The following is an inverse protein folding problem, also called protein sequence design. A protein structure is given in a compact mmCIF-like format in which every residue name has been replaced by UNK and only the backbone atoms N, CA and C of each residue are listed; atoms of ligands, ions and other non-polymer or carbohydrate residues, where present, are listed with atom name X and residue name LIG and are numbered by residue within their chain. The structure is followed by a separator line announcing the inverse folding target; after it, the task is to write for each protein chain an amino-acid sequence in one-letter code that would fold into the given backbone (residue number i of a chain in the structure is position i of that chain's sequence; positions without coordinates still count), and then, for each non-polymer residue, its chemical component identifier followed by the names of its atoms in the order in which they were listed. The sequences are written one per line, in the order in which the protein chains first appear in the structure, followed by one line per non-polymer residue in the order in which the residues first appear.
data_IF_213558324360
#
_entry.id   IF_213558324360
#
_cell.length_a   1.000
_cell.length_b   1.000
_cell.length_c   1.000
_cell.angle_alpha   90.00
_cell.angle_beta   90.00
_cell.angle_gamma   90.00
#
_symmetry.space_group_name_H-M   'P 1'
#
loop_
_entity.id
_entity.type
_entity.pdbx_description
1 polymer ?
#
# COMPACT_ATOMS: atom_id res chain seq x y z
N UNK A 1 12.04 58.77 -10.24
CA UNK A 1 13.20 58.00 -9.81
C UNK A 1 11.93 56.68 -10.13
N UNK A 2 11.53 56.29 -10.27
CA UNK A 2 10.61 54.76 -10.08
C UNK A 2 11.05 53.84 -10.82
N UNK A 3 12.00 53.03 -11.12
CA UNK A 3 11.95 51.98 -12.18
C UNK A 3 11.40 50.60 -11.47
N UNK A 4 10.98 49.78 -12.37
CA UNK A 4 9.79 48.94 -12.24
C UNK A 4 9.75 47.67 -11.29
N UNK A 5 8.93 47.59 -10.00
CA UNK A 5 8.74 46.33 -9.68
C UNK A 5 8.23 45.59 -10.43
N UNK A 6 9.02 44.30 -10.70
CA UNK A 6 8.56 43.65 -12.02
C UNK A 6 7.49 42.66 -10.87
N UNK A 7 6.69 42.17 -12.02
CA UNK A 7 5.49 41.36 -11.42
C UNK A 7 6.05 40.08 -11.58
N UNK A 8 5.96 39.33 -10.26
CA UNK A 8 6.36 37.82 -10.51
C UNK A 8 5.60 37.33 -11.15
N UNK A 9 5.74 36.28 -12.33
CA UNK A 9 5.19 35.28 -12.82
C UNK A 9 4.10 34.44 -12.14
N UNK A 10 3.57 34.08 -12.53
CA UNK A 10 2.07 32.68 -12.12
C UNK A 10 2.65 31.84 -12.07
N UNK A 11 3.62 31.74 -10.54
CA UNK A 11 4.54 30.41 -10.37
C UNK A 11 4.86 30.50 -9.15
N UNK A 12 3.89 31.17 -7.90
CA UNK A 12 5.14 30.98 -6.78
C UNK A 12 4.47 29.61 -6.53
N UNK A 13 6.05 28.65 -5.47
CA UNK A 13 5.85 27.07 -5.50
C UNK A 13 5.00 26.67 -4.67
N UNK A 14 3.42 25.96 -5.71
CA UNK A 14 2.86 24.74 -5.04
C UNK A 14 3.62 23.96 -4.36
N UNK A 15 3.04 24.11 -2.98
CA UNK A 15 2.80 23.33 -1.87
C UNK A 15 3.94 22.43 -2.31
N UNK A 16 4.98 21.88 -1.29
CA UNK A 16 5.64 20.77 -0.81
C UNK A 16 5.15 19.76 -0.14
N UNK A 17 3.94 19.27 -0.53
CA UNK A 17 3.38 18.41 -0.59
C UNK A 17 3.22 17.59 -1.84
N UNK A 18 4.55 16.91 -2.48
CA UNK A 18 4.17 16.05 -3.95
C UNK A 18 4.41 15.06 -2.82
N UNK A 19 3.03 14.57 -3.39
CA UNK A 19 2.53 12.81 -2.56
C UNK A 19 4.27 12.18 -3.47
N UNK A 20 4.83 10.88 -2.70
CA UNK A 20 5.68 10.38 -2.86
C UNK A 20 5.35 9.06 -4.66
N UNK A 21 5.15 9.82 -5.04
CA UNK A 21 5.03 8.95 -6.69
C UNK A 21 5.54 9.30 -7.81
N UNK A 22 6.85 9.86 -7.56
CA UNK A 22 8.04 9.32 -9.13
C UNK A 22 8.88 8.13 -8.58
N UNK A 23 7.63 7.16 -9.18
CA UNK A 23 7.91 5.90 -9.67
C UNK A 23 6.93 5.38 -10.42
N UNK A 24 7.16 4.97 -12.11
CA UNK A 24 5.87 4.30 -12.05
C UNK A 24 5.98 2.72 -12.12
N UNK A 25 7.14 2.09 -11.24
CA UNK A 25 7.15 0.76 -10.85
C UNK A 25 6.25 0.62 -9.74
N UNK A 26 5.92 2.01 -8.99
CA UNK A 26 5.47 1.66 -7.07
C UNK A 26 3.79 0.95 -7.77
N UNK A 27 3.53 -0.15 -7.71
CA UNK A 27 2.05 -0.81 -7.53
C UNK A 27 2.17 -0.60 -6.00
N UNK A 28 0.98 -0.62 -5.82
CA UNK A 28 0.67 -0.56 -4.66
C UNK A 28 0.89 -2.20 -3.14
N UNK A 29 1.95 -2.52 -3.93
CA UNK A 29 2.47 -3.55 -3.86
C UNK A 29 4.03 -3.08 -3.06
N UNK A 30 4.40 -2.41 -1.44
CA UNK A 30 5.43 -2.36 -0.95
C UNK A 30 5.93 -3.91 -0.84
N UNK A 31 7.09 -4.75 -1.29
CA UNK A 31 7.49 -5.94 -0.81
C UNK A 31 7.22 -5.62 1.11
N UNK A 32 7.51 -4.65 1.79
CA UNK A 32 7.37 -5.04 3.01
C UNK A 32 6.35 -4.81 3.33
N UNK A 33 5.33 -4.71 2.92
CA UNK A 33 3.63 -5.37 3.63
C UNK A 33 3.58 -6.82 3.36
N UNK A 34 4.26 -7.45 2.82
CA UNK A 34 4.07 -8.93 2.29
C UNK A 34 5.34 -10.25 3.71
N UNK A 35 6.24 -8.61 4.26
CA UNK A 35 6.99 -9.61 5.26
C UNK A 35 6.50 -8.96 6.47
N UNK A 36 5.54 -8.40 6.43
CA UNK A 36 4.68 -8.39 8.29
C UNK A 36 3.93 -9.70 8.68
N UNK A 37 3.93 -10.37 9.99
CA UNK A 37 3.24 -11.35 10.02
C UNK A 37 1.95 -11.01 10.21
N UNK A 38 0.80 -12.29 10.08
CA UNK A 38 -0.84 -12.03 9.91
C UNK A 38 -0.91 -11.40 11.52
N UNK A 39 -1.72 -10.19 11.65
CA UNK A 39 -2.07 -9.53 13.08
C UNK A 39 -4.11 -9.34 13.08
N UNK A 40 -4.22 -10.16 14.04
CA UNK A 40 -5.91 -10.42 14.32
C UNK A 40 -5.99 -8.71 14.69
N UNK A 41 -5.32 -8.31 15.37
CA UNK A 41 -5.67 -6.35 15.87
C UNK A 41 -6.33 -6.86 17.24
N UNK A 42 -7.18 -5.69 17.92
CA UNK A 42 -7.64 -5.64 19.09
C UNK A 42 -9.45 -5.81 19.25
N UNK A 43 -9.97 -5.76 17.73
CA UNK A 43 -11.26 -6.17 18.23
C UNK A 43 -11.61 -7.43 17.93
N UNK A 44 -12.65 -8.15 18.05
CA UNK A 44 -13.39 -9.59 18.34
C UNK A 44 -14.12 -10.22 17.29
N UNK A 45 -13.81 -9.24 16.25
CA UNK A 45 -14.76 -10.09 14.90
C UNK A 45 -14.19 -11.56 14.38
N UNK A 46 -14.74 -11.85 13.40
CA UNK A 46 -14.40 -13.30 13.15
C UNK A 46 -14.15 -13.35 11.55
N UNK A 47 -13.80 -12.42 10.91
CA UNK A 47 -13.86 -11.89 9.85
C UNK A 47 -12.29 -12.93 8.80
N UNK A 48 -12.92 -13.68 7.75
CA UNK A 48 -11.55 -14.31 7.22
C UNK A 48 -11.09 -13.51 5.91
N UNK A 49 -9.73 -13.51 6.50
CA UNK A 49 -9.03 -12.96 5.38
C UNK A 49 -7.46 -13.40 4.86
N UNK A 50 -6.34 -12.77 4.08
CA UNK A 50 -5.70 -13.80 3.92
C UNK A 50 -4.50 -12.86 3.78
N UNK A 51 -3.29 -13.70 4.42
CA UNK A 51 -1.61 -12.81 4.66
C UNK A 51 -0.66 -13.53 3.58
N UNK A 52 0.15 -12.70 3.16
CA UNK A 52 1.43 -13.28 2.30
C UNK A 52 2.44 -13.90 3.41
N UNK A 53 2.69 -15.38 3.36
CA UNK A 53 3.05 -15.95 4.37
C UNK A 53 4.95 -16.24 3.77
N UNK A 54 5.99 -15.80 4.08
CA UNK A 54 7.04 -16.08 3.91
C UNK A 54 7.77 -16.84 4.19
N UNK A 55 7.37 -17.99 4.73
CA UNK A 55 7.76 -19.45 5.50
C UNK A 55 6.88 -19.90 4.23
N UNK A 56 5.97 -20.20 3.66
CA UNK A 56 4.98 -21.15 2.90
C UNK A 56 5.57 -20.64 1.17
N UNK A 57 5.88 -19.09 1.21
CA UNK A 57 5.89 -18.63 0.40
C UNK A 57 4.13 -18.61 -0.76
N UNK A 58 3.35 -18.53 -0.10
CA UNK A 58 2.16 -18.57 -0.29
C UNK A 58 0.87 -17.37 0.45
N UNK A 59 -0.03 -17.14 -0.16
CA UNK A 59 -1.35 -16.53 1.14
C UNK A 59 -1.70 -17.55 1.43
N UNK A 60 -1.80 -17.33 2.94
CA UNK A 60 -2.60 -18.27 3.69
C UNK A 60 -3.60 -17.50 4.60
N UNK A 61 -4.69 -18.34 5.30
CA UNK A 61 -6.01 -17.47 6.02
C UNK A 61 -5.70 -17.40 7.00
N UNK A 62 -6.49 -16.45 7.52
CA UNK A 62 -6.31 -16.07 8.58
C UNK A 62 -7.26 -15.29 9.55
N UNK A 63 -7.75 -15.54 10.73
CA UNK A 63 -8.53 -14.37 11.32
C UNK A 63 -8.69 -12.69 11.71
N UNK A 64 -9.15 -11.81 11.03
CA UNK A 64 -9.11 -10.54 11.42
C UNK A 64 -9.98 -9.99 12.44
N UNK A 65 -9.84 -9.23 13.17
CA UNK A 65 -10.48 -9.12 14.73
C UNK A 65 -11.57 -7.85 13.93
N UNK A 66 -10.94 -7.13 13.17
CA UNK A 66 -12.14 -6.13 12.38
C UNK A 66 -11.20 -5.03 12.69
N UNK A 67 -10.18 -4.66 14.00
CA UNK A 67 -9.61 -3.18 13.75
C UNK A 67 -8.47 -3.39 14.22
N UNK A 68 -7.29 -2.74 13.97
CA UNK A 68 -5.79 -2.25 14.24
C UNK A 68 -5.17 -3.83 14.13
N UNK A 69 -5.10 -4.41 12.63
CA UNK A 69 -4.20 -4.73 12.70
C UNK A 69 -2.95 -4.42 11.41
N UNK A 70 -2.46 -4.88 10.54
CA UNK A 70 -1.42 -4.47 9.82
C UNK A 70 -1.80 -5.02 8.14
N UNK A 71 -1.18 -3.94 6.89
CA UNK A 71 -1.48 -3.75 5.69
C UNK A 71 -0.89 -5.41 5.11
N UNK A 72 -0.85 -6.19 5.91
CA UNK A 72 -0.51 -7.96 5.31
C UNK A 72 -1.89 -8.62 5.59
N UNK A 73 -3.34 -8.13 4.86
CA UNK A 73 -4.46 -8.56 5.78
C UNK A 73 -5.15 -7.98 4.08
N UNK A 74 -5.24 -8.84 3.36
CA UNK A 74 -6.06 -8.96 2.47
C UNK A 74 -7.39 -9.71 1.99
N UNK A 75 -8.30 -9.48 1.55
CA UNK A 75 -9.87 -9.85 1.59
C UNK A 75 -9.79 -10.96 0.38
N UNK A 76 -10.36 -12.12 0.59
CA UNK A 76 -10.74 -13.07 -0.94
C UNK A 76 -11.86 -12.48 -1.96
N UNK A 77 -11.05 -11.14 -2.30
CA UNK A 77 -12.42 -10.83 -3.48
C UNK A 77 -11.61 -11.32 -4.38
N UNK A 78 -12.91 -12.16 -5.37
CA UNK A 78 -12.24 -13.13 -6.33
C UNK A 78 -10.82 -12.64 -7.63
N UNK A 79 -9.81 -12.45 -7.05
CA UNK A 79 -8.70 -12.13 -7.67
C UNK A 79 -7.29 -11.20 -7.54
N UNK A 80 -7.41 -11.01 -6.23
CA UNK A 80 -6.28 -9.94 -5.69
C UNK A 80 -5.63 -10.50 -5.01
N UNK A 81 -5.12 -11.62 -4.79
CA UNK A 81 -4.48 -12.35 -3.67
C UNK A 81 -2.97 -12.14 -4.60
N UNK A 82 -1.68 -11.80 -3.61
CA UNK A 82 -0.69 -11.79 -4.61
C UNK A 82 -0.16 -12.87 -4.78
N UNK A 83 0.05 -13.63 -5.73
CA UNK A 83 0.91 -14.92 -6.25
C UNK A 83 2.75 -14.45 -6.21
N UNK A 84 3.20 -14.99 -4.74
CA UNK A 84 4.85 -14.57 -4.44
C UNK A 84 5.38 -14.56 -6.28
N UNK A 85 4.80 -15.42 -7.24
CA UNK A 85 5.77 -15.16 -8.38
C UNK A 85 5.14 -14.68 -9.43
N UNK A 86 4.78 -13.49 -9.93
CA UNK A 86 3.68 -13.20 -10.96
C UNK A 86 5.02 -13.50 -12.31
N UNK A 87 5.78 -14.53 -12.24
CA UNK A 87 6.34 -14.86 -13.56
C UNK A 87 5.49 -16.12 -14.00
N UNK A 88 4.30 -15.95 -14.65
CA UNK A 88 3.38 -17.14 -15.87
C UNK A 88 1.95 -16.00 -15.84
N UNK A 89 2.19 -15.01 -16.82
CA UNK A 89 1.98 -15.50 -18.28
C UNK A 89 0.22 -15.04 -18.50
N UNK A 90 0.71 -13.98 -19.85
CA UNK A 90 -0.67 -13.58 -20.31
C UNK A 90 -1.78 -13.07 -19.89
#
# INVERSE_FOLDING_TARGET
MHSPGGTPPLGAVRSSVEPPFRNPLSLPWHPDICQLPAEMGLCDADLPRFFYNTRSGACDQFIYGGCAGNPNNFEAEAGRVPHPNSLSAQ
#
